data_IF_370079412265
#
_entry.id   IF_370079412265
#
_cell.length_a   1.000
_cell.length_b   1.000
_cell.length_c   1.000
_cell.angle_alpha   90.00
_cell.angle_beta   90.00
_cell.angle_gamma   90.00
#
_symmetry.space_group_name_H-M   'P 1'
#
loop_
_entity.id
_entity.type
_entity.pdbx_description
1 polymer ?
#
# COMPACT_ATOMS: atom_id res chain seq x y z
N UNK A 1 -4.45 24.07 -37.46
CA UNK A 1 -3.51 24.19 -35.95
C UNK A 1 -2.68 23.20 -36.10
N UNK A 2 -1.62 23.05 -35.97
CA UNK A 2 -0.40 21.88 -36.50
C UNK A 2 -0.79 21.28 -35.43
N UNK A 3 -0.61 19.45 -35.75
CA UNK A 3 -0.73 18.52 -34.72
C UNK A 3 0.78 18.39 -34.59
N UNK A 4 0.77 18.41 -33.08
CA UNK A 4 2.50 18.46 -32.20
C UNK A 4 2.20 16.46 -32.25
N UNK A 5 3.05 16.43 -32.16
CA UNK A 5 3.30 14.41 -31.91
C UNK A 5 3.57 14.45 -30.32
N UNK A 6 2.71 14.09 -29.78
CA UNK A 6 2.08 13.80 -28.59
C UNK A 6 2.58 11.72 -28.49
N UNK A 7 3.50 12.02 -27.40
CA UNK A 7 3.90 10.67 -26.73
C UNK A 7 3.49 10.31 -25.06
N UNK A 8 2.64 9.30 -25.03
CA UNK A 8 1.76 8.61 -24.38
C UNK A 8 3.22 7.68 -23.85
N UNK A 9 3.18 7.49 -22.44
CA UNK A 9 3.67 6.87 -21.61
C UNK A 9 2.87 5.58 -20.46
N UNK A 10 2.85 4.67 -20.82
CA UNK A 10 1.87 3.83 -19.64
C UNK A 10 2.99 3.00 -18.94
N UNK A 11 2.97 3.03 -17.73
CA UNK A 11 3.58 2.30 -16.44
C UNK A 11 2.40 1.71 -15.78
N UNK A 12 2.61 0.63 -15.57
CA UNK A 12 1.52 -0.66 -14.47
C UNK A 12 2.62 -1.15 -13.42
N UNK A 13 1.72 -0.98 -12.03
CA UNK A 13 2.86 -1.89 -10.91
C UNK A 13 2.76 -3.29 -10.91
N UNK A 14 3.27 -3.68 -10.93
CA UNK A 14 3.41 -5.06 -10.43
C UNK A 14 3.27 -5.56 -9.05
N UNK A 15 1.65 -6.45 -8.56
CA UNK A 15 0.97 -6.29 -7.12
C UNK A 15 1.62 -5.39 -6.31
N UNK A 16 1.04 -4.16 -6.91
CA UNK A 16 1.50 -3.48 -6.00
C UNK A 16 1.07 -3.00 -4.48
N UNK A 17 -0.04 -3.69 -4.29
CA UNK A 17 -0.03 -3.55 -2.71
C UNK A 17 0.60 -4.98 -1.79
N UNK A 18 1.09 -5.43 -2.75
CA UNK A 18 1.67 -6.82 -2.21
C UNK A 18 2.99 -6.46 -1.51
N UNK A 19 3.69 -5.62 -2.27
CA UNK A 19 5.35 -4.93 -2.62
C UNK A 19 5.63 -3.76 -2.01
N UNK A 20 4.33 -3.07 -1.33
CA UNK A 20 4.45 -1.99 -0.10
C UNK A 20 4.90 -2.44 0.72
N UNK A 21 6.31 -1.73 0.87
CA UNK A 21 7.22 -1.88 2.38
C UNK A 21 6.33 -1.30 3.68
N UNK A 22 5.75 -1.72 5.07
CA UNK A 22 5.40 -1.09 5.96
C UNK A 22 6.11 0.25 6.66
N UNK A 23 7.42 0.50 6.89
CA UNK A 23 7.87 0.92 6.81
C UNK A 23 7.98 2.32 5.74
N UNK A 24 8.05 1.95 4.42
CA UNK A 24 7.72 3.41 3.64
C UNK A 24 6.79 3.94 3.94
N UNK A 25 5.57 3.01 4.04
CA UNK A 25 4.65 3.64 3.95
C UNK A 25 4.06 4.66 5.47
N UNK A 26 4.87 4.22 6.38
CA UNK A 26 4.38 4.59 7.60
C UNK A 26 5.26 5.97 7.41
N UNK A 27 7.33 6.31 7.09
CA UNK A 27 7.47 7.03 6.71
C UNK A 27 6.95 8.31 6.02
N UNK A 28 6.03 7.77 4.39
CA UNK A 28 5.18 9.10 3.95
C UNK A 28 4.33 9.62 4.86
N UNK A 29 3.60 9.07 5.62
CA UNK A 29 2.23 9.34 6.50
C UNK A 29 2.92 10.51 7.70
N UNK A 30 3.93 10.37 8.13
CA UNK A 30 4.16 11.23 8.75
C UNK A 30 4.88 12.04 8.07
N UNK A 31 5.92 11.84 6.91
CA UNK A 31 5.94 13.37 6.31
C UNK A 31 5.16 13.81 5.61
N UNK A 32 3.65 13.44 5.81
CA UNK A 32 2.67 14.42 5.47
C UNK A 32 2.11 14.78 6.31
N UNK A 33 2.26 14.85 7.45
CA UNK A 33 1.62 15.28 8.67
C UNK A 33 0.88 14.45 9.44
N UNK A 34 0.20 13.31 9.09
CA UNK A 34 -0.37 12.09 9.88
C UNK A 34 0.49 11.69 11.39
N UNK A 35 0.27 12.00 12.47
CA UNK A 35 1.33 12.10 13.84
C UNK A 35 0.08 11.63 15.02
N UNK A 36 0.94 10.87 15.96
CA UNK A 36 -0.24 11.09 17.24
C UNK A 36 -0.80 9.28 17.03
N UNK A 37 -1.96 9.89 17.71
CA UNK A 37 -3.15 8.74 17.42
C UNK A 37 -3.24 7.86 16.06
N UNK A 38 -3.69 8.68 15.07
CA UNK A 38 -3.76 8.33 14.20
C UNK A 38 -2.89 7.02 13.26
N UNK A 39 -1.23 7.84 13.31
CA UNK A 39 -0.13 7.13 12.57
C UNK A 39 -0.31 6.08 13.70
N UNK A 40 -0.46 5.88 14.89
CA UNK A 40 -0.64 4.92 15.82
C UNK A 40 -1.29 3.66 15.47
N UNK A 41 -3.07 4.04 15.23
CA UNK A 41 -3.85 3.24 14.66
C UNK A 41 -3.26 2.36 13.59
N UNK A 42 -2.77 3.30 12.67
CA UNK A 42 -2.31 2.68 11.12
C UNK A 42 -1.11 1.34 11.71
N UNK A 43 -0.13 1.94 11.89
CA UNK A 43 0.72 0.94 12.78
C UNK A 43 0.13 -0.09 13.30
N UNK A 44 -1.12 -0.22 14.03
CA UNK A 44 -1.35 -1.58 14.69
C UNK A 44 -2.34 -2.55 13.87
N UNK A 45 -2.92 -1.63 12.34
CA UNK A 45 -3.46 -2.33 11.72
C UNK A 45 -2.61 -3.31 10.89
N UNK A 46 -1.10 -2.53 10.50
CA UNK A 46 -0.25 -3.56 9.73
C UNK A 46 0.66 -3.87 10.34
N UNK A 47 0.96 -3.91 11.69
CA UNK A 47 2.23 -4.52 12.86
C UNK A 47 1.91 -6.21 12.15
N UNK A 48 2.59 -6.73 12.07
CA UNK A 48 2.48 -8.35 11.57
C UNK A 48 1.55 -9.08 11.35
N UNK A 49 1.09 -8.62 10.32
CA UNK A 49 -0.22 -9.35 9.64
C UNK A 49 0.17 -10.47 9.42
N UNK A 50 -1.16 -11.75 10.01
CA UNK A 50 -0.98 -13.00 9.49
C UNK A 50 -2.11 -13.37 8.50
N UNK A 51 -2.30 -14.30 7.77
CA UNK A 51 -2.91 -15.20 7.23
C UNK A 51 -3.64 -16.28 7.20
N UNK A 52 -4.55 -15.93 7.68
CA UNK A 52 -5.83 -17.15 8.12
C UNK A 52 -6.25 -17.86 6.83
N UNK A 53 -5.86 -19.52 6.85
CA UNK A 53 -6.59 -20.22 5.55
C UNK A 53 -7.40 -20.84 5.99
N UNK A 54 -8.45 -20.93 5.33
CA UNK A 54 -9.74 -22.17 5.68
C UNK A 54 -9.76 -22.52 4.18
N UNK A 55 -8.85 -24.38 4.55
CA UNK A 55 -9.24 -25.31 3.17
C UNK A 55 -10.00 -26.32 3.67
N UNK A 56 -11.20 -26.91 3.20
CA UNK A 56 -12.03 -28.07 2.88
C UNK A 56 -12.82 -27.58 4.50
N UNK A 57 -13.13 -26.66 4.66
CA UNK A 57 -13.49 -26.58 6.45
C UNK A 57 -12.97 -26.40 7.75
N UNK A 58 -11.38 -26.67 7.37
CA UNK A 58 -10.22 -26.97 8.69
C UNK A 58 -9.73 -25.27 8.24
N UNK A 59 -9.34 -25.00 9.42
CA UNK A 59 -8.43 -23.94 9.90
C UNK A 59 -7.17 -24.22 9.84
N UNK A 60 -6.42 -23.79 8.63
CA UNK A 60 -5.19 -24.22 9.41
C UNK A 60 -4.38 -22.94 10.15
N UNK A 61 -3.12 -23.67 10.15
CA UNK A 61 -1.94 -22.23 11.12
C UNK A 61 -1.61 -21.48 10.35
N UNK A 62 -1.99 -20.00 11.16
CA UNK A 62 -1.26 -18.94 11.20
C UNK A 62 -0.39 -18.43 10.13
N UNK A 63 -0.07 -17.94 9.25
CA UNK A 63 0.55 -17.66 8.25
C UNK A 63 1.71 -15.98 8.60
N UNK A 64 2.85 -15.89 9.21
CA UNK A 64 3.38 -14.08 9.05
C UNK A 64 3.32 -13.96 7.51
N UNK A 65 2.58 -13.41 7.10
CA UNK A 65 2.86 -12.23 6.19
C UNK A 65 4.19 -11.32 6.51
N UNK A 66 5.17 -11.14 5.44
CA UNK A 66 6.37 -10.39 4.91
C UNK A 66 6.04 -8.77 4.79
N UNK A 67 5.59 -9.15 3.75
CA UNK A 67 4.97 -7.48 3.41
C UNK A 67 3.80 -8.04 2.29
N UNK A 68 3.19 -6.83 2.07
CA UNK A 68 2.18 -6.25 1.15
C UNK A 68 0.74 -6.30 2.45
N UNK A 69 0.03 -5.26 1.79
CA UNK A 69 -1.19 -4.90 2.67
C UNK A 69 -2.33 -5.66 2.84
N UNK A 70 -3.73 -5.80 3.81
CA UNK A 70 -4.66 -7.05 3.70
C UNK A 70 -5.41 -6.41 2.32
N UNK A 71 -4.97 -7.33 1.50
CA UNK A 71 -6.42 -7.13 0.27
C UNK A 71 -7.61 -7.07 0.91
N UNK A 72 -8.89 -6.96 0.31
CA UNK A 72 -10.35 -6.47 0.69
C UNK A 72 -10.23 -5.32 2.01
N UNK A 73 -9.63 -4.72 2.65
CA UNK A 73 -9.09 -3.82 3.58
C UNK A 73 -9.38 -2.24 2.92
N UNK A 74 -10.60 -1.69 3.84
CA UNK A 74 -10.85 -0.37 3.14
C UNK A 74 -9.92 0.31 2.94
N UNK A 75 -9.25 0.50 4.21
CA UNK A 75 -7.87 1.50 4.37
C UNK A 75 -6.80 1.56 3.18
N UNK A 76 -6.35 0.12 2.75
CA UNK A 76 -5.60 -0.38 1.72
C UNK A 76 -5.16 0.90 0.84
N UNK A 77 -6.72 0.81 -0.21
CA UNK A 77 -6.65 1.90 -1.48
C UNK A 77 -6.31 3.30 -1.08
N UNK A 78 -6.62 3.83 0.14
CA UNK A 78 -6.82 5.11 0.23
C UNK A 78 -5.10 5.25 0.63
N UNK A 79 -4.15 4.46 1.71
CA UNK A 79 -2.91 4.31 1.98
C UNK A 79 -1.72 4.40 0.92
N UNK A 80 -2.41 3.37 -0.31
CA UNK A 80 -1.64 3.10 -1.89
C UNK A 80 -1.61 4.66 -2.10
N UNK A 81 -2.84 5.08 -1.89
CA UNK A 81 -2.86 6.29 -3.27
C UNK A 81 -2.14 6.96 -2.61
N UNK A 82 -1.69 7.34 -1.11
CA UNK A 82 -1.06 8.62 -0.55
C UNK A 82 0.56 8.14 -0.29
N UNK A 83 0.68 6.60 -0.88
CA UNK A 83 2.16 6.42 -1.49
C UNK A 83 2.62 6.86 -2.91
N UNK A 84 1.73 6.53 -3.61
CA UNK A 84 1.25 6.81 -5.20
C UNK A 84 2.26 8.42 -5.08
N UNK A 85 1.48 9.22 -4.51
CA UNK A 85 1.18 10.93 -4.29
C UNK A 85 3.53 11.12 -4.10
N UNK A 86 3.50 10.31 -3.56
CA UNK A 86 5.33 10.41 -3.49
C UNK A 86 5.48 10.41 -5.24
N UNK A 87 5.38 9.31 -5.49
CA UNK A 87 6.06 9.07 -6.72
C UNK A 87 5.59 10.25 -7.54
N UNK A 88 4.16 10.46 -7.90
CA UNK A 88 3.56 11.81 -8.31
C UNK A 88 4.38 13.10 -8.53
N UNK A 89 4.77 13.45 -7.60
CA UNK A 89 5.62 13.97 -6.82
C UNK A 89 7.19 14.22 -7.85
N UNK A 90 7.41 13.07 -7.36
CA UNK A 90 9.00 12.97 -8.05
C UNK A 90 8.88 12.86 -9.67
N UNK A 91 7.97 12.79 -10.51
CA UNK A 91 7.54 12.67 -12.03
C UNK A 91 7.23 14.27 -12.61
N UNK A 92 6.49 14.84 -11.31
CA UNK A 92 5.89 16.55 -11.91
C UNK A 92 7.53 17.31 -12.26
#
# INVERSE_FOLDING_TARGET
>A
MRNKNHMIISIDAEKAFDKIQDPFMIKTLNKMGIEGKYLNIIKAIYDKPTANIILNGQKLKPIPLRTGTRQRCRLSPLLFNTVLEVLARAIR
#
